data_IF_348393940736
#
_entry.id   IF_348393940736
#
_cell.length_a   1.000
_cell.length_b   1.000
_cell.length_c   1.000
_cell.angle_alpha   90.00
_cell.angle_beta   90.00
_cell.angle_gamma   90.00
#
_symmetry.space_group_name_H-M   'P 1'
#
loop_
_entity.id
_entity.type
_entity.pdbx_description
1 polymer ?
#
# COMPACT_ATOMS: atom_id res chain seq x y z
N UNK A 1 15.18 4.33 -15.12
CA UNK A 1 13.78 4.28 -16.21
C UNK A 1 12.78 4.29 -14.79
N UNK A 2 12.78 3.18 -14.00
CA UNK A 2 11.49 3.10 -13.11
C UNK A 2 11.18 4.48 -12.21
N UNK A 3 12.04 4.84 -11.87
CA UNK A 3 12.33 6.48 -10.69
C UNK A 3 12.18 7.84 -11.32
N UNK A 4 11.88 7.58 -12.91
CA UNK A 4 12.02 8.84 -13.26
C UNK A 4 10.06 8.57 -14.16
N UNK A 5 9.38 7.06 -14.37
CA UNK A 5 8.36 7.04 -14.85
C UNK A 5 7.71 7.38 -13.06
N UNK A 6 7.79 7.20 -12.18
CA UNK A 6 6.86 7.05 -10.47
C UNK A 6 7.42 8.62 -10.19
N UNK A 7 7.88 9.32 -10.82
CA UNK A 7 7.71 11.20 -10.91
C UNK A 7 6.96 11.45 -10.82
N UNK A 8 6.47 12.52 -10.00
CA UNK A 8 5.04 13.07 -10.05
C UNK A 8 3.79 12.31 -10.54
N UNK A 9 3.71 11.36 -10.12
CA UNK A 9 2.49 10.30 -10.52
C UNK A 9 1.86 10.51 -9.46
N UNK A 10 0.55 10.11 -9.57
CA UNK A 10 -0.63 10.14 -8.26
C UNK A 10 -1.27 8.88 -9.21
N UNK A 11 -1.13 8.05 -7.54
CA UNK A 11 -1.89 6.74 -7.88
C UNK A 11 -3.11 6.81 -6.77
N UNK A 12 -4.35 6.42 -7.70
CA UNK A 12 -5.29 6.39 -6.99
C UNK A 12 -5.23 4.79 -6.82
N UNK A 13 -5.56 4.48 -5.29
CA UNK A 13 -5.75 3.04 -4.50
C UNK A 13 -6.97 3.11 -4.46
N UNK A 14 -7.69 1.34 -4.43
CA UNK A 14 -8.97 1.43 -4.05
C UNK A 14 -8.68 0.27 -2.43
N UNK A 15 -9.37 0.70 -1.28
CA UNK A 15 -8.76 0.44 -0.56
C UNK A 15 -9.96 0.37 1.13
N UNK A 16 -9.67 -0.32 1.94
CA UNK A 16 -10.80 -0.58 2.86
C UNK A 16 -10.41 0.19 4.21
N UNK A 17 -11.37 0.35 4.93
CA UNK A 17 -10.99 0.89 6.79
C UNK A 17 -11.96 -0.48 7.12
N UNK A 18 -11.22 -0.88 8.29
CA UNK A 18 -12.49 -1.28 9.22
C UNK A 18 -11.72 -1.16 10.67
N UNK A 19 -12.72 -0.06 11.33
CA UNK A 19 -11.93 0.20 13.21
C UNK A 19 -12.86 -1.01 13.79
N UNK A 20 -12.32 -0.90 14.77
CA UNK A 20 -12.80 -2.18 16.04
C UNK A 20 -12.77 -0.98 17.09
N UNK A 21 -14.06 -1.24 17.52
CA UNK A 21 -15.06 -0.29 18.72
C UNK A 21 -14.95 -0.76 19.49
N UNK A 22 -14.52 -0.42 21.27
CA UNK A 22 -14.90 -0.80 22.39
C UNK A 22 -15.93 0.40 22.73
N UNK A 23 -17.31 -0.53 23.03
CA UNK A 23 -18.01 -0.08 23.81
C UNK A 23 -18.41 0.06 25.02
N UNK A 24 -17.03 -0.22 26.03
CA UNK A 24 -16.77 -0.26 27.36
C UNK A 24 -16.20 1.02 27.17
N UNK A 25 -15.42 1.59 26.76
CA UNK A 25 -14.23 2.18 26.55
C UNK A 25 -14.69 3.94 25.57
N UNK A 26 -16.02 3.64 25.06
CA UNK A 26 -16.68 4.38 24.12
C UNK A 26 -15.07 5.13 23.21
N UNK A 27 -14.48 4.84 22.32
CA UNK A 27 -13.34 4.66 21.61
C UNK A 27 -13.17 3.62 20.12
N UNK A 28 -12.40 3.56 19.41
CA UNK A 28 -11.83 3.46 18.50
C UNK A 28 -10.69 2.89 19.18
N UNK A 29 -10.49 1.43 19.08
CA UNK A 29 -9.41 0.41 19.63
C UNK A 29 -7.76 -0.03 18.71
N UNK A 30 -8.71 -0.18 17.29
CA UNK A 30 -8.19 -0.75 16.45
C UNK A 30 -8.31 0.05 14.56
N UNK A 31 -7.43 0.17 14.48
CA UNK A 31 -7.74 0.51 12.61
C UNK A 31 -7.17 -0.66 12.06
N UNK A 32 -7.50 -1.35 10.92
CA UNK A 32 -7.03 -2.05 9.83
C UNK A 32 -7.28 -1.26 8.55
N UNK A 33 -6.03 -0.90 7.90
CA UNK A 33 -6.05 -0.60 6.53
C UNK A 33 -5.73 -1.70 5.95
N UNK A 34 -6.06 -1.75 4.43
CA UNK A 34 -5.79 -2.55 3.63
C UNK A 34 -6.04 -1.20 2.05
N UNK A 35 -5.38 -1.38 1.26
CA UNK A 35 -5.00 -0.76 -0.48
C UNK A 35 -4.22 -1.18 -1.18
N UNK A 36 -5.38 -1.42 -2.24
CA UNK A 36 -4.55 -2.44 -3.72
C UNK A 36 -3.77 -1.38 -4.72
N UNK A 37 -2.56 -1.47 -4.64
CA UNK A 37 -1.31 -0.39 -4.93
C UNK A 37 -0.98 -1.37 -6.27
N UNK A 38 -1.13 -2.71 -6.40
CA UNK A 38 -0.82 -3.44 -7.27
C UNK A 38 -1.47 -3.13 -8.82
N UNK A 39 -2.16 -2.95 -8.46
CA UNK A 39 -3.18 -2.62 -9.91
C UNK A 39 -3.03 -1.37 -10.67
N UNK A 40 -2.95 -0.25 -9.93
CA UNK A 40 -2.68 1.33 -10.14
C UNK A 40 -0.77 0.89 -10.70
N UNK A 41 -0.37 0.61 -9.88
CA UNK A 41 1.44 0.09 -10.45
C UNK A 41 1.55 -0.63 -12.03
N UNK A 42 1.00 -1.83 -12.22
CA UNK A 42 0.36 -2.44 -13.00
C UNK A 42 0.34 -2.20 -14.54
N UNK A 43 -0.99 -0.96 -14.59
CA UNK A 43 -1.34 0.27 -15.43
C UNK A 43 -0.31 1.25 -15.84
N UNK A 44 0.46 1.42 -14.19
CA UNK A 44 1.64 2.93 -14.91
C UNK A 44 2.35 2.29 -15.92
N UNK A 45 3.20 1.19 -15.24
CA UNK A 45 4.58 0.61 -15.78
C UNK A 45 4.30 -0.48 -16.85
N UNK A 46 2.97 -1.11 -16.98
CA UNK A 46 2.73 -2.13 -18.20
C UNK A 46 3.41 -3.52 -18.35
N UNK A 47 4.28 -3.84 -16.76
CA UNK A 47 4.51 -5.16 -16.70
C UNK A 47 4.52 -5.43 -15.11
N UNK A 48 4.63 -6.72 -14.63
CA UNK A 48 4.70 -7.49 -13.31
C UNK A 48 6.48 -7.65 -13.42
N UNK A 49 7.28 -7.20 -14.14
CA UNK A 49 8.68 -7.79 -13.57
C UNK A 49 9.34 -6.02 -12.93
N UNK A 50 8.34 -4.59 -13.62
CA UNK A 50 9.09 -3.92 -12.85
C UNK A 50 8.43 -3.23 -12.09
N UNK A 51 6.72 -3.63 -11.88
CA UNK A 51 6.19 -3.72 -10.65
C UNK A 51 6.84 -4.03 -9.28
N UNK A 52 7.37 -5.64 -9.52
CA UNK A 52 8.27 -6.41 -8.66
C UNK A 52 9.72 -5.45 -8.08
N UNK A 53 10.05 -4.79 -9.28
CA UNK A 53 11.06 -4.07 -8.83
C UNK A 53 11.11 -2.87 -8.20
N UNK A 54 10.13 -2.39 -7.79
CA UNK A 54 9.77 -1.35 -6.99
C UNK A 54 9.33 -1.30 -5.51
N UNK A 55 8.93 -2.84 -5.52
CA UNK A 55 9.39 -3.35 -3.84
C UNK A 55 10.11 -3.60 -3.47
N UNK A 56 11.23 -4.07 -4.48
CA UNK A 56 12.39 -4.58 -3.79
C UNK A 56 12.93 -3.72 -2.96
N UNK A 57 13.00 -3.70 -1.63
CA UNK A 57 12.94 -2.94 -0.36
C UNK A 57 12.50 -1.66 -0.05
N UNK A 58 10.86 -2.03 -0.20
CA UNK A 58 10.34 -1.04 -0.42
C UNK A 58 9.52 -1.35 1.41
N UNK A 59 9.61 -0.19 1.93
CA UNK A 59 8.59 -0.33 3.04
C UNK A 59 7.52 -0.80 3.30
N UNK A 60 6.62 -0.43 2.59
CA UNK A 60 5.57 -0.83 2.10
C UNK A 60 5.24 -2.43 0.81
N UNK A 61 4.13 -3.03 1.47
CA UNK A 61 3.45 -3.65 0.62
C UNK A 61 3.03 -4.01 -0.61
N UNK A 62 2.87 -4.39 -1.62
CA UNK A 62 1.76 -4.32 -2.69
C UNK A 62 0.16 -4.41 -1.91
N UNK A 63 -0.24 -4.53 -0.67
CA UNK A 63 -1.19 -4.30 -0.49
C UNK A 63 -1.44 -2.91 0.15
N UNK A 64 -0.63 -2.19 0.55
CA UNK A 64 -0.57 -0.75 1.15
C UNK A 64 -0.07 -1.27 2.88
N UNK A 65 0.56 -2.40 3.52
CA UNK A 65 0.99 -2.61 4.56
C UNK A 65 2.04 -2.39 5.02
N UNK A 66 2.69 -1.54 5.70
CA UNK A 66 3.92 -1.82 6.31
C UNK A 66 4.47 -2.92 6.39
N UNK A 67 5.68 -3.01 6.06
CA UNK A 67 6.88 -3.72 6.49
C UNK A 67 7.24 -4.12 8.34
N UNK A 68 7.18 -4.82 8.61
CA UNK A 68 7.56 -4.80 9.90
C UNK A 68 9.10 -4.66 10.20
N UNK A 69 9.65 -3.69 10.72
CA UNK A 69 11.06 -3.91 10.88
C UNK A 69 11.39 -4.80 11.88
N UNK A 70 12.01 -6.08 11.21
CA UNK A 70 12.62 -7.15 12.46
C UNK A 70 13.95 -6.74 12.90
N UNK A 71 13.93 -6.22 14.44
CA UNK A 71 14.98 -5.79 15.52
C UNK A 71 15.80 -7.27 15.83
#
# INVERSE_FOLDING_TARGET
RLAATLLDQTLVMRGSVVLEWDNAMDKVIRVHFQADMMTPLIKLLGDMKDVNSVFNKARVTPDCRFVRSVH
#
